data_IF_634053081325
#
_entry.id   IF_634053081325
#
_cell.length_a   1.000
_cell.length_b   1.000
_cell.length_c   1.000
_cell.angle_alpha   90.00
_cell.angle_beta   90.00
_cell.angle_gamma   90.00
#
_symmetry.space_group_name_H-M   'P 1'
#
loop_
_entity.id
_entity.type
_entity.pdbx_description
1 polymer ?
#
# COMPACT_ATOMS: atom_id res chain seq x y z
N UNK A 1 1.89 -4.43 2.23
CA UNK A 1 2.10 -2.86 2.27
C UNK A 1 1.26 -1.90 2.08
N UNK A 2 1.08 -0.96 2.54
CA UNK A 2 0.93 0.66 2.38
C UNK A 2 1.74 1.67 2.14
N UNK A 3 1.21 2.48 1.03
CA UNK A 3 2.52 3.78 1.01
C UNK A 3 1.51 4.80 0.51
N UNK A 4 2.33 5.71 0.84
CA UNK A 4 1.90 7.33 0.59
C UNK A 4 2.75 8.37 0.28
N UNK A 5 2.42 8.86 -1.10
CA UNK A 5 3.50 9.83 -1.61
C UNK A 5 2.53 11.40 -1.73
N UNK A 6 2.98 12.86 -0.77
CA UNK A 6 2.85 13.67 -1.22
C UNK A 6 3.16 14.35 -2.33
N UNK A 7 1.59 14.89 -3.05
CA UNK A 7 1.87 15.03 -4.46
C UNK A 7 1.89 16.66 -4.56
N UNK A 8 1.20 17.32 -3.63
CA UNK A 8 0.57 18.98 -3.58
C UNK A 8 1.26 19.15 -2.29
N UNK A 9 1.79 20.48 -2.70
CA UNK A 9 1.95 21.53 -1.15
C UNK A 9 3.43 21.08 -0.85
N UNK A 10 4.34 21.58 0.31
CA UNK A 10 5.52 21.87 0.59
C UNK A 10 5.68 20.20 1.72
N UNK A 11 4.73 20.50 2.46
CA UNK A 11 4.49 19.58 3.55
C UNK A 11 3.51 18.89 4.04
N UNK A 12 2.71 18.12 4.69
CA UNK A 12 1.27 17.51 5.42
C UNK A 12 1.76 16.86 6.54
N UNK A 13 1.31 16.85 7.44
CA UNK A 13 1.02 16.55 8.82
C UNK A 13 -0.18 15.79 9.01
N UNK A 14 -0.17 14.58 9.15
CA UNK A 14 -1.35 13.51 9.73
C UNK A 14 -0.73 12.52 10.17
N UNK A 15 -1.54 11.67 11.08
CA UNK A 15 -1.40 10.75 11.52
C UNK A 15 0.07 10.28 12.62
N UNK A 16 0.23 11.45 12.77
CA UNK A 16 1.87 11.13 13.85
C UNK A 16 2.97 11.69 12.73
N UNK A 17 2.73 11.66 11.35
CA UNK A 17 3.46 11.56 10.71
C UNK A 17 3.72 13.07 9.86
N UNK A 18 5.12 13.71 9.25
CA UNK A 18 5.14 14.31 8.32
C UNK A 18 5.50 13.50 6.61
N UNK A 19 4.74 14.02 6.21
CA UNK A 19 4.91 13.99 5.00
C UNK A 19 5.54 15.00 3.80
N UNK A 20 6.47 14.74 3.11
CA UNK A 20 7.45 16.41 2.63
C UNK A 20 7.00 15.40 0.86
N UNK A 21 6.72 16.86 0.21
CA UNK A 21 6.57 16.58 -1.22
C UNK A 21 7.34 15.50 -2.20
N UNK A 22 6.97 15.10 -3.01
CA UNK A 22 7.55 13.78 -3.42
C UNK A 22 8.07 12.75 -3.10
N UNK A 23 8.00 12.82 -1.70
CA UNK A 23 8.57 11.53 -0.70
C UNK A 23 7.51 10.75 -0.17
N UNK A 24 7.70 9.36 -0.94
CA UNK A 24 6.95 8.42 -0.55
C UNK A 24 7.53 7.49 0.80
N UNK A 25 6.31 7.28 1.62
CA UNK A 25 6.08 6.78 3.27
C UNK A 25 5.02 6.01 2.74
N UNK A 26 5.89 4.49 3.76
CA UNK A 26 5.22 3.20 4.23
C UNK A 26 4.33 4.06 5.54
N UNK A 27 3.19 3.79 5.38
CA UNK A 27 1.46 4.02 6.22
C UNK A 27 1.30 2.76 6.74
N UNK A 28 0.08 2.93 7.65
CA UNK A 28 -1.04 1.94 8.07
C UNK A 28 -2.42 1.68 6.90
N UNK A 29 -3.53 0.70 7.51
CA UNK A 29 -4.21 0.15 6.57
C UNK A 29 -5.06 1.54 6.90
N UNK A 30 -5.16 2.12 7.57
CA UNK A 30 -5.98 3.24 8.43
C UNK A 30 -6.13 4.19 7.43
N UNK A 31 -4.21 4.80 7.36
CA UNK A 31 -3.81 5.64 6.86
C UNK A 31 -4.17 5.65 5.66
N UNK A 32 -3.91 4.63 4.86
CA UNK A 32 -3.68 4.59 3.11
C UNK A 32 -5.83 4.60 3.11
N UNK A 33 -6.78 4.22 3.71
CA UNK A 33 -8.27 4.56 3.32
C UNK A 33 -8.73 5.97 3.39
N UNK A 34 -7.47 6.88 4.64
CA UNK A 34 -7.81 8.24 4.49
C UNK A 34 -7.56 9.08 3.53
N UNK A 35 -6.62 8.45 3.34
CA UNK A 35 -5.04 9.66 1.99
C UNK A 35 -5.93 9.27 0.72
N UNK A 36 -6.49 7.84 0.92
CA UNK A 36 -6.90 7.67 -0.53
C UNK A 36 -7.70 8.37 -1.22
N UNK A 37 -8.64 9.22 -0.20
CA UNK A 37 -9.79 10.29 -0.64
C UNK A 37 -8.88 11.79 -0.71
N UNK A 38 -8.00 11.99 -0.75
CA UNK A 38 -7.58 12.84 -0.38
C UNK A 38 -6.28 13.50 -2.17
N UNK A 39 -6.51 14.37 -2.44
CA UNK A 39 -5.83 14.65 -3.90
C UNK A 39 -4.46 15.23 -3.83
N UNK A 40 -4.30 15.63 -2.85
CA UNK A 40 -2.99 16.16 -2.70
C UNK A 40 -2.25 14.10 -2.47
N UNK A 41 -2.31 13.47 -2.34
CA UNK A 41 -1.83 12.32 -2.43
C UNK A 41 -2.16 11.14 -3.36
N UNK A 42 -1.09 10.90 -3.66
CA UNK A 42 -0.66 9.32 -4.40
C UNK A 42 -0.56 8.40 -3.75
N UNK A 43 -1.43 7.05 -3.51
CA UNK A 43 -1.40 5.94 -3.05
C UNK A 43 -1.36 4.67 -3.17
N UNK A 44 -0.40 3.90 -3.04
CA UNK A 44 -0.06 2.46 -3.61
C UNK A 44 -0.37 1.50 -2.66
N UNK A 45 -1.13 0.59 -2.82
CA UNK A 45 -0.92 -0.66 -1.86
C UNK A 45 0.06 -2.21 -2.78
N UNK A 46 1.20 -2.57 -2.12
CA UNK A 46 1.85 -3.32 -2.69
C UNK A 46 1.20 -4.89 -2.32
N UNK A 47 0.79 -5.22 -2.75
CA UNK A 47 -0.23 -6.60 -2.90
C UNK A 47 1.34 -7.57 -2.25
N UNK A 48 1.57 -8.26 -1.30
CA UNK A 48 1.99 -9.31 -1.41
C UNK A 48 1.63 -10.54 -1.84
N UNK A 49 2.09 -10.70 -3.49
CA UNK A 49 1.98 -11.56 -4.22
C UNK A 49 2.52 -12.97 -2.68
N UNK A 50 1.15 -13.56 -2.38
CA UNK A 50 0.94 -14.85 -1.90
C UNK A 50 1.65 -15.93 -2.87
N UNK A 51 2.66 -15.97 -2.75
CA UNK A 51 3.62 -17.47 -3.39
C UNK A 51 3.21 -18.53 -2.67
N UNK A 52 2.23 -18.53 -2.12
CA UNK A 52 2.07 -19.68 -1.05
C UNK A 52 0.34 -20.08 -1.77
N UNK A 53 0.25 -20.47 -3.27
CA UNK A 53 -0.48 -20.96 -3.88
C UNK A 53 -0.46 -21.94 -4.90
N UNK A 54 0.52 -22.24 -5.44
CA UNK A 54 1.25 -23.11 -6.76
C UNK A 54 1.54 -24.99 -6.28
N UNK A 55 1.19 -24.69 -4.96
CA UNK A 55 1.33 -26.38 -4.23
C UNK A 55 -0.11 -27.03 -3.84
N UNK A 56 -1.31 -27.36 -4.50
CA UNK A 56 -2.52 -28.15 -4.44
C UNK A 56 -2.68 -28.29 -6.07
N UNK A 57 -3.02 -29.54 -6.19
CA UNK A 57 -3.62 -30.19 -7.38
C UNK A 57 -2.63 -30.49 -8.24
N UNK A 58 -1.57 -31.70 -7.98
CA UNK A 58 -0.98 -32.65 -8.48
C UNK A 58 -0.78 -34.24 -8.21
N UNK A 59 -1.99 -34.48 -7.31
CA UNK A 59 -2.06 -36.07 -6.82
C UNK A 59 -3.91 -36.37 -7.01
N UNK A 60 -3.89 -36.56 -8.05
CA UNK A 60 -4.59 -38.19 -7.70
C UNK A 60 -5.65 -37.60 -9.48
N UNK A 61 -5.07 -38.67 -10.07
CA UNK A 61 -5.76 -39.58 -10.98
C UNK A 61 -4.27 -40.79 -11.79
N UNK A 62 -4.72 -41.76 -12.12
CA UNK A 62 -5.75 -43.04 -11.43
C UNK A 62 -4.68 -44.52 -11.08
N UNK A 63 -5.01 -45.08 -10.89
CA UNK A 63 -4.72 -46.59 -10.48
C UNK A 63 -5.17 -47.25 -11.72
#
# INVERSE_FOLDING_TARGET
MYYATLIKGASYYAFGQRFLLQKERKITKRAYQYLRKNDWFQVREEEKISLLSQDIEKQEENF
#
